data_IF_021538380504
#
_entry.id   IF_021538380504
#
_cell.length_a   1.000
_cell.length_b   1.000
_cell.length_c   1.000
_cell.angle_alpha   90.00
_cell.angle_beta   90.00
_cell.angle_gamma   90.00
#
_symmetry.space_group_name_H-M   'P 1'
#
loop_
_entity.id
_entity.type
_entity.pdbx_description
1 polymer ?
#
# COMPACT_ATOMS: atom_id res chain seq x y z
N UNK A 1 2.32 -13.55 9.98
CA UNK A 1 1.95 -12.26 9.33
C UNK A 1 1.00 -11.39 9.52
N UNK A 2 0.94 -10.30 9.77
CA UNK A 2 -0.36 -9.15 9.67
C UNK A 2 -0.34 -8.25 8.50
N UNK A 3 -1.10 -8.48 7.77
CA UNK A 3 -1.79 -7.83 6.58
C UNK A 3 -3.10 -7.24 6.46
N UNK A 4 -3.00 -5.84 5.85
CA UNK A 4 -3.92 -4.59 5.58
C UNK A 4 -3.80 -4.23 4.26
N UNK A 5 -5.26 -4.63 3.80
CA UNK A 5 -5.69 -3.85 2.43
C UNK A 5 -6.44 -2.54 2.34
N UNK A 6 -6.20 -2.06 1.27
CA UNK A 6 -7.47 -0.62 1.20
C UNK A 6 -7.03 0.36 1.79
N UNK A 7 -5.96 0.63 2.34
CA UNK A 7 -5.83 1.63 3.18
C UNK A 7 -5.24 2.81 2.48
N UNK A 8 -4.82 3.69 2.88
CA UNK A 8 -4.64 3.74 4.22
C UNK A 8 -5.53 4.64 4.41
N UNK A 9 -6.07 5.17 5.75
CA UNK A 9 -7.50 5.93 6.11
C UNK A 9 -7.65 6.24 6.83
N UNK A 10 -8.43 6.88 7.79
CA UNK A 10 -8.62 8.11 8.75
C UNK A 10 -8.32 6.80 9.74
N UNK A 11 -8.80 5.46 10.14
CA UNK A 11 -8.19 4.53 11.19
C UNK A 11 -6.94 4.12 10.96
N UNK A 12 -6.10 4.27 10.48
CA UNK A 12 -4.85 4.06 9.73
C UNK A 12 -3.90 4.33 11.53
N UNK A 13 -4.24 5.81 11.55
CA UNK A 13 -2.95 6.06 13.05
C UNK A 13 -3.32 5.44 13.94
N UNK A 14 -4.46 5.38 14.49
CA UNK A 14 -5.19 4.23 15.74
C UNK A 14 -4.61 2.61 15.45
N UNK A 15 -4.34 1.88 13.73
CA UNK A 15 -3.67 0.59 13.65
C UNK A 15 -2.67 0.71 14.20
N UNK A 16 -1.77 1.87 13.89
CA UNK A 16 0.06 2.22 14.05
C UNK A 16 -0.42 2.51 15.26
N UNK A 17 -0.52 2.86 16.21
CA UNK A 17 -0.63 3.33 17.84
C UNK A 17 -0.61 1.79 18.21
N UNK A 18 -1.65 0.84 17.91
CA UNK A 18 -1.76 -0.39 18.78
C UNK A 18 -0.56 -1.63 18.13
N UNK A 19 -0.22 -1.39 17.07
CA UNK A 19 1.15 -2.11 16.62
C UNK A 19 2.31 -1.21 17.26
N UNK A 20 2.40 0.12 17.38
CA UNK A 20 3.86 0.08 18.15
C UNK A 20 3.77 -0.30 19.39
N UNK A 21 2.61 0.28 20.39
CA UNK A 21 2.42 -0.43 21.69
C UNK A 21 2.84 -1.84 21.74
N UNK A 22 2.11 -2.61 20.89
CA UNK A 22 2.45 -3.90 21.16
C UNK A 22 3.77 -4.27 20.03
N UNK A 23 4.54 -3.57 19.86
CA UNK A 23 6.22 -4.47 19.31
C UNK A 23 5.56 -4.84 18.15
N UNK A 24 4.34 -4.51 17.34
CA UNK A 24 4.55 -5.53 15.83
C UNK A 24 4.59 -4.66 15.05
N UNK A 25 4.61 -5.58 13.54
CA UNK A 25 4.72 -5.16 12.15
C UNK A 25 3.91 -5.24 11.68
N UNK A 26 3.46 -4.94 10.44
CA UNK A 26 2.53 -5.59 9.10
C UNK A 26 2.98 -4.53 7.93
N UNK A 27 1.75 -5.77 7.16
CA UNK A 27 2.30 -5.32 5.92
C UNK A 27 1.09 -4.38 5.03
N UNK A 28 1.33 -3.31 4.72
CA UNK A 28 -0.01 -2.54 4.26
C UNK A 28 0.42 -2.88 2.83
N UNK A 29 -1.16 -3.25 2.42
CA UNK A 29 -1.07 -2.95 0.88
C UNK A 29 -2.14 -2.16 0.51
N UNK A 30 -1.68 -1.08 -0.28
CA UNK A 30 -2.43 0.37 -0.02
C UNK A 30 -2.56 0.83 -1.92
N UNK A 31 -3.95 1.36 -1.38
CA UNK A 31 -4.54 1.98 -3.18
C UNK A 31 -4.04 3.23 -3.22
N UNK A 32 -3.38 3.38 -4.39
CA UNK A 32 -3.08 4.79 -4.50
C UNK A 32 -3.99 6.04 -4.55
N UNK A 33 -4.82 6.15 -4.55
CA UNK A 33 -6.12 6.90 -4.53
C UNK A 33 -6.43 7.42 -3.01
N UNK A 34 -6.07 6.19 -1.98
CA UNK A 34 -5.72 6.70 -0.24
C UNK A 34 -4.65 7.38 0.24
N UNK A 35 -3.45 6.99 -0.55
CA UNK A 35 -2.53 7.12 -0.56
C UNK A 35 -2.25 9.07 -0.70
N UNK A 36 -2.92 9.32 -1.92
CA UNK A 36 -2.47 11.05 -1.75
C UNK A 36 -3.29 11.74 -0.65
N UNK A 37 -4.65 10.80 -0.24
CA UNK A 37 -5.33 11.35 0.98
C UNK A 37 -4.59 11.41 2.19
N UNK A 38 -3.92 10.51 2.42
CA UNK A 38 -3.16 10.31 3.88
C UNK A 38 -1.76 9.77 3.83
N UNK A 39 -1.17 10.72 2.92
CA UNK A 39 0.59 10.67 2.99
C UNK A 39 1.50 10.44 4.43
N UNK A 40 0.98 11.51 5.50
CA UNK A 40 1.47 11.31 6.53
C UNK A 40 1.11 9.72 7.37
N UNK A 41 0.37 9.26 7.25
CA UNK A 41 0.33 7.95 8.34
C UNK A 41 1.13 6.98 7.08
N UNK A 42 1.34 7.34 5.43
CA UNK A 42 2.42 6.25 4.88
C UNK A 42 3.46 6.15 5.54
N UNK A 43 4.21 7.77 5.60
CA UNK A 43 5.11 7.79 6.27
C UNK A 43 5.69 7.36 7.67
N UNK A 44 4.82 7.33 8.14
CA UNK A 44 4.70 6.48 9.60
C UNK A 44 4.60 5.45 9.73
N UNK A 45 3.80 4.24 8.21
CA UNK A 45 3.86 3.18 8.47
C UNK A 45 5.54 2.84 7.85
N UNK A 46 6.45 3.37 7.41
CA UNK A 46 8.00 3.37 6.91
C UNK A 46 8.42 3.50 8.13
N UNK A 47 8.22 4.57 8.89
CA UNK A 47 9.16 4.70 10.20
C UNK A 47 9.29 3.68 11.25
N UNK A 48 7.82 3.32 11.50
CA UNK A 48 7.49 2.17 12.17
C UNK A 48 8.35 0.99 12.17
N UNK A 49 8.89 0.47 10.85
CA UNK A 49 9.07 -0.85 9.77
C UNK A 49 8.13 -1.51 9.23
N UNK A 50 7.15 -1.10 8.71
CA UNK A 50 5.90 -1.72 8.04
C UNK A 50 6.42 -1.84 7.00
N UNK A 51 6.16 -3.20 6.49
CA UNK A 51 6.22 -3.82 4.77
C UNK A 51 5.25 -2.48 4.09
N UNK A 52 5.56 -1.83 3.22
CA UNK A 52 4.73 -1.20 2.19
C UNK A 52 4.24 -1.86 0.77
N UNK A 53 3.27 -2.01 0.72
CA UNK A 53 2.38 -3.20 -0.61
C UNK A 53 1.96 -2.13 -1.21
N UNK A 54 1.84 -2.69 -2.63
CA UNK A 54 0.59 -1.99 -3.80
C UNK A 54 -0.08 -3.01 -4.05
N UNK A 55 -1.57 -2.19 -3.67
CA UNK A 55 -2.81 -2.46 -4.15
C UNK A 55 -3.34 -1.99 -5.51
N UNK A 56 -2.82 -1.50 -6.49
CA UNK A 56 -3.33 -0.71 -7.32
C UNK A 56 -3.66 0.83 -7.03
N UNK A 57 -3.61 1.51 -8.13
CA UNK A 57 -4.25 2.81 -7.89
C UNK A 57 -5.35 3.22 -7.51
N UNK A 58 -6.29 2.66 -8.27
CA UNK A 58 -7.52 3.13 -7.80
C UNK A 58 -8.35 1.58 -7.72
N UNK A 59 -7.83 0.41 -7.05
CA UNK A 59 -8.42 -0.46 -6.88
C UNK A 59 -9.31 -1.01 -7.85
N UNK A 60 -8.84 -1.23 -9.32
CA UNK A 60 -9.32 -1.64 -10.19
C UNK A 60 -8.93 -3.41 -10.99
N UNK A 61 -10.20 -4.20 -11.02
CA UNK A 61 -9.54 -5.82 -11.19
C UNK A 61 -8.49 -5.54 -12.77
N UNK A 62 -7.81 -5.88 -12.29
CA UNK A 62 -5.99 -6.46 -13.14
C UNK A 62 -7.00 -7.02 -14.30
N UNK A 63 -7.81 -7.90 -14.46
CA UNK A 63 -8.13 -8.77 -15.45
C UNK A 63 -8.93 -8.02 -16.69
N UNK A 64 -9.49 -7.10 -16.44
CA UNK A 64 -10.12 -6.33 -17.36
C UNK A 64 -9.49 -5.22 -17.66
N UNK A 65 -7.91 -5.26 -17.55
CA UNK A 65 -6.74 -4.17 -18.27
C UNK A 65 -5.81 -4.88 -18.91
N UNK A 66 -5.34 -3.93 -20.03
CA UNK A 66 -4.70 -4.41 -21.05
C UNK A 66 -3.19 -4.17 -20.24
N UNK A 67 -1.83 -5.08 -20.64
CA UNK A 67 -0.92 -4.90 -19.74
C UNK A 67 0.07 -3.29 -19.71
N UNK A 68 -0.45 -2.32 -20.60
CA UNK A 68 -0.12 -0.94 -20.53
C UNK A 68 -0.99 -0.57 -18.97
N UNK A 69 -2.25 -0.45 -19.04
CA UNK A 69 -3.23 0.19 -18.38
C UNK A 69 -2.22 -0.63 -16.41
N UNK A 70 -2.33 -2.01 -16.22
CA UNK A 70 -1.52 -2.61 -15.50
C UNK A 70 -0.52 -2.28 -15.02
N UNK A 71 0.47 -2.04 -15.93
CA UNK A 71 1.88 -1.27 -15.80
C UNK A 71 1.95 0.43 -15.14
N UNK A 72 0.97 0.46 -15.53
CA UNK A 72 1.04 2.22 -15.06
C UNK A 72 -0.28 2.30 -13.79
N UNK A 73 -0.52 1.15 -13.57
CA UNK A 73 -1.83 1.52 -12.24
C UNK A 73 -0.36 0.87 -11.16
N UNK A 74 0.34 0.05 -11.66
CA UNK A 74 1.56 -0.19 -10.19
C UNK A 74 2.37 0.58 -10.51
N UNK A 75 2.95 1.27 -11.49
CA UNK A 75 3.88 2.35 -11.48
C UNK A 75 3.63 3.56 -10.92
N UNK A 76 1.91 4.02 -10.97
CA UNK A 76 1.98 5.28 -10.47
C UNK A 76 1.65 5.36 -9.00
N UNK A 77 1.68 3.81 -8.08
CA UNK A 77 1.12 3.66 -6.61
C UNK A 77 2.73 3.59 -6.24
N UNK A 78 3.77 3.06 -6.88
CA UNK A 78 5.33 2.96 -6.71
C UNK A 78 6.17 4.36 -6.79
N UNK A 79 5.48 5.14 -7.51
CA UNK A 79 5.94 6.46 -7.83
C UNK A 79 5.48 7.24 -6.46
N UNK A 80 4.50 7.28 -6.12
CA UNK A 80 3.80 8.12 -4.70
C UNK A 80 4.95 7.59 -3.82
N UNK A 81 5.34 6.17 -3.17
CA UNK A 81 6.08 5.42 -2.42
C UNK A 81 6.88 6.48 -2.23
N UNK A 82 8.00 6.20 -3.24
CA UNK A 82 9.09 6.49 -3.52
C UNK A 82 8.94 8.15 -2.79
N UNK A 83 7.94 8.68 -3.32
CA UNK A 83 8.17 10.28 -3.32
C UNK A 83 7.81 10.56 -1.96
N UNK A 84 7.44 9.49 -0.93
CA UNK A 84 7.09 9.94 0.26
C UNK A 84 8.12 9.67 1.17
N UNK A 85 9.00 8.11 0.78
CA UNK A 85 9.30 7.24 1.71
C UNK A 85 10.60 7.14 1.14
N UNK A 86 10.95 7.32 -0.08
CA UNK A 86 12.07 7.03 -0.80
C UNK A 86 12.18 5.16 -1.03
N UNK A 87 11.53 4.83 -1.18
CA UNK A 87 11.26 3.47 -1.55
C UNK A 87 10.06 2.91 -2.31
N UNK A 88 10.03 2.18 -2.99
CA UNK A 88 8.62 1.68 -4.10
C UNK A 88 8.01 0.63 -2.96
N UNK A 89 7.01 0.29 -3.43
CA UNK A 89 6.75 -1.38 -2.65
C UNK A 89 7.31 -2.36 -2.89
N UNK A 90 7.62 -3.78 -1.86
CA UNK A 90 8.11 -4.51 -2.34
C UNK A 90 6.98 -5.83 -2.60
N UNK A 91 6.28 -5.34 -2.22
CA UNK A 91 5.07 -7.14 -3.08
C UNK A 91 4.24 -5.63 -3.22
N UNK A 92 3.16 -6.96 -4.25
CA UNK A 92 1.83 -6.51 -4.90
C UNK A 92 0.76 -7.31 -4.77
N UNK A 93 -0.34 -6.46 -4.44
CA UNK A 93 -1.50 -7.50 -4.19
C UNK A 93 -2.23 -7.46 -5.52
N UNK A 94 -3.29 -7.71 -6.32
CA UNK A 94 -4.56 -7.49 -6.92
C UNK A 94 -5.35 -7.81 -6.45
N UNK A 95 -6.30 -6.77 -6.43
CA UNK A 95 -7.78 -6.99 -6.41
C UNK A 95 -8.54 -8.10 -6.62
N UNK A 96 -9.05 -9.05 -5.47
CA UNK A 96 -9.38 -10.46 -5.79
C UNK A 96 -8.62 -11.35 -6.34
N UNK A 97 -7.46 -11.23 -6.62
CA UNK A 97 -6.44 -12.27 -6.99
C UNK A 97 -5.48 -12.40 -6.30
N UNK A 98 -5.20 -13.85 -5.90
CA UNK A 98 -3.43 -14.12 -5.39
C UNK A 98 -3.17 -14.43 -6.46
N UNK A 99 -2.30 -13.25 -7.14
CA UNK A 99 -1.17 -13.68 -7.90
C UNK A 99 -0.08 -13.97 -7.39
N UNK A 100 0.36 -15.12 -7.41
CA UNK A 100 1.60 -15.71 -6.97
C UNK A 100 2.40 -14.89 -8.17
N UNK A 101 3.43 -14.20 -8.13
CA UNK A 101 4.17 -14.17 -9.10
C UNK A 101 5.49 -14.62 -8.70
#
# INVERSE_FOLDING_TARGET
>A
ALTFDDGPSSFTDRLLDCLEENNAKATFFMVGTEIASFPDEVKRMKKLGCELGNHTYDHKDLATLSSDEISSEIARVDEQLVNLTGEGASVVRPMDLLMIL
#
